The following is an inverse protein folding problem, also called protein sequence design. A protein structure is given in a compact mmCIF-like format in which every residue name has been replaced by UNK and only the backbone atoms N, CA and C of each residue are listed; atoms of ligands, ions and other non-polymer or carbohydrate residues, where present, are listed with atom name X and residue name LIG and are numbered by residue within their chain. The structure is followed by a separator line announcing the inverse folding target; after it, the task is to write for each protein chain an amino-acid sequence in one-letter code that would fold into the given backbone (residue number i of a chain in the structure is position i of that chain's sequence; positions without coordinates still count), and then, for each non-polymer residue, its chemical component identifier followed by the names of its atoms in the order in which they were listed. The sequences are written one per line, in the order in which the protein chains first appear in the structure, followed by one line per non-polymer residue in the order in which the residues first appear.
data_IF_608481027559
#
_entry.id   IF_608481027559
#
_cell.length_a   1.000
_cell.length_b   1.000
_cell.length_c   1.000
_cell.angle_alpha   90.00
_cell.angle_beta   90.00
_cell.angle_gamma   90.00
#
_symmetry.space_group_name_H-M   'P 1'
#
loop_
_entity.id
_entity.type
_entity.pdbx_description
1 polymer ?
#
# COMPACT_ATOMS: atom_id res chain seq x y z
N UNK A 1 -4.62 12.81 9.85
CA UNK A 1 -5.88 12.61 10.80
C UNK A 1 -5.86 11.84 11.96
N UNK A 2 -6.36 12.50 13.18
CA UNK A 2 -6.71 11.91 14.29
C UNK A 2 -8.21 11.40 14.76
N UNK A 3 -8.18 10.17 15.45
CA UNK A 3 -9.37 9.46 15.82
C UNK A 3 -9.40 9.63 16.79
N UNK A 4 -8.44 9.81 18.13
CA UNK A 4 -8.65 9.86 19.24
C UNK A 4 -8.73 11.63 20.26
N UNK A 5 -8.57 11.17 21.34
CA UNK A 5 -8.57 12.69 21.95
C UNK A 5 -7.46 13.24 21.89
N UNK A 6 -6.27 12.26 21.35
CA UNK A 6 -4.98 12.84 21.72
C UNK A 6 -4.51 12.29 20.51
N UNK A 7 -4.42 13.09 19.20
CA UNK A 7 -3.76 12.90 18.18
C UNK A 7 -2.29 12.89 18.27
N UNK A 8 -1.84 11.55 17.46
CA UNK A 8 -0.50 11.31 17.37
C UNK A 8 -0.14 11.45 15.95
N UNK A 9 0.98 12.14 15.58
CA UNK A 9 1.78 12.11 13.78
C UNK A 9 2.90 11.29 14.22
N UNK A 10 3.05 10.25 13.93
CA UNK A 10 4.46 9.57 13.69
C UNK A 10 4.60 9.70 12.47
N UNK A 11 6.02 10.36 12.34
CA UNK A 11 6.77 9.62 11.03
C UNK A 11 8.25 8.80 11.06
N UNK A 12 8.00 7.80 10.30
CA UNK A 12 9.16 7.19 10.14
C UNK A 12 10.01 7.15 8.77
N UNK A 13 11.83 7.05 9.05
CA UNK A 13 12.50 7.92 8.02
C UNK A 13 13.11 6.66 8.00
N UNK A 14 13.66 6.35 6.61
CA UNK A 14 14.16 5.23 6.25
C UNK A 14 14.47 4.37 4.53
N UNK A 15 14.85 3.37 4.45
CA UNK A 15 15.25 3.15 3.23
C UNK A 15 13.85 2.37 2.61
N UNK A 16 13.21 1.88 1.92
CA UNK A 16 12.19 1.06 0.99
C UNK A 16 12.16 0.57 0.15
N UNK A 17 12.05 -0.79 -0.02
CA UNK A 17 11.99 -1.85 -1.13
C UNK A 17 10.59 -2.50 -1.45
N UNK A 18 10.35 -2.62 -2.96
CA UNK A 18 9.37 -3.09 -3.37
C UNK A 18 9.65 -4.23 -3.81
N UNK A 19 8.82 -5.08 -3.34
CA UNK A 19 8.58 -6.55 -3.18
C UNK A 19 7.58 -7.06 -3.97
N UNK A 20 7.83 -7.40 -5.37
CA UNK A 20 6.41 -7.79 -6.63
C UNK A 20 5.98 -9.49 -5.76
N UNK A 21 5.09 -9.39 -6.78
CA UNK A 21 4.20 -11.16 -6.39
C UNK A 21 4.95 -12.28 -7.36
N UNK A 22 5.91 -11.79 -7.57
CA UNK A 22 6.78 -12.78 -8.62
C UNK A 22 8.49 -13.22 -7.87
N UNK A 23 8.57 -12.05 -6.79
CA UNK A 23 9.34 -12.41 -5.79
C UNK A 23 9.83 -13.34 -5.13
N UNK A 24 10.77 -14.13 -4.85
CA UNK A 24 10.80 -15.22 -3.65
C UNK A 24 9.92 -14.73 -2.44
N UNK A 25 10.40 -14.12 -1.99
CA UNK A 25 9.59 -13.55 -0.34
C UNK A 25 8.67 -12.74 -0.60
N UNK A 26 7.47 -13.47 -1.47
CA UNK A 26 6.49 -12.45 -1.28
C UNK A 26 5.18 -13.32 -0.71
N UNK A 27 5.12 -14.67 -0.79
CA UNK A 27 4.54 -15.48 -0.36
C UNK A 27 4.34 -15.31 0.83
N UNK A 28 5.90 -15.20 1.43
CA UNK A 28 6.04 -15.07 3.30
C UNK A 28 5.56 -13.85 3.95
N UNK A 29 6.16 -12.72 2.88
CA UNK A 29 5.37 -11.27 2.96
C UNK A 29 3.74 -11.29 3.19
N UNK A 30 3.20 -11.66 1.97
CA UNK A 30 1.75 -11.61 1.68
C UNK A 30 1.10 -12.00 2.78
N UNK A 31 1.19 -13.09 3.66
CA UNK A 31 0.77 -13.61 4.43
C UNK A 31 0.65 -13.39 6.05
N UNK A 32 1.13 -11.84 5.61
CA UNK A 32 0.71 -11.04 7.08
C UNK A 32 -0.49 -9.60 6.78
N UNK A 33 -0.87 -10.04 5.70
CA UNK A 33 -2.23 -9.26 4.63
C UNK A 33 -3.32 -10.46 4.66
N UNK A 34 -4.44 -9.74 5.03
CA UNK A 34 -5.34 -10.04 4.73
C UNK A 34 -5.48 -10.69 3.08
N UNK A 35 -6.14 -11.55 2.35
CA UNK A 35 -6.37 -11.63 0.94
C UNK A 35 -6.74 -10.75 0.35
N UNK A 36 -5.77 -9.81 -0.23
CA UNK A 36 -6.39 -8.99 -1.37
C UNK A 36 -6.11 -8.82 -2.76
N UNK A 37 -7.61 -9.07 -3.87
CA UNK A 37 -7.36 -9.20 -4.91
C UNK A 37 -6.72 -8.27 -5.34
N UNK A 38 -5.59 -8.19 -6.28
CA UNK A 38 -5.17 -7.32 -7.32
C UNK A 38 -3.78 -6.52 -6.21
N UNK A 39 -3.55 -7.24 -5.01
CA UNK A 39 -2.34 -6.95 -4.53
C UNK A 39 -1.00 -6.81 -5.41
N UNK A 40 -0.05 -5.83 -5.83
CA UNK A 40 0.77 -5.86 -6.97
C UNK A 40 2.55 -5.98 -6.48
N UNK A 41 2.02 -5.44 -5.31
CA UNK A 41 3.59 -5.12 -4.54
C UNK A 41 3.09 -4.78 -3.44
N UNK A 42 4.75 -5.30 -1.91
CA UNK A 42 4.89 -4.71 -0.53
C UNK A 42 5.86 -4.21 -0.55
N UNK A 43 5.72 -3.17 0.17
CA UNK A 43 6.70 -2.05 0.23
C UNK A 43 7.00 -2.12 1.68
N UNK A 44 8.45 -2.84 1.45
CA UNK A 44 9.39 -3.56 2.99
C UNK A 44 10.49 -2.14 3.29
N UNK A 45 9.84 -1.56 4.28
CA UNK A 45 10.75 -0.29 4.68
C UNK A 45 11.73 -0.76 5.80
N UNK A 46 13.49 -0.07 6.14
CA UNK A 46 14.29 -0.05 7.25
C UNK A 46 13.71 0.87 7.37
N UNK A 47 13.49 0.99 9.05
CA UNK A 47 13.49 2.14 9.73
C UNK A 47 14.55 2.82 10.37
N UNK A 48 15.03 4.22 9.70
CA UNK A 48 16.60 4.64 10.71
C UNK A 48 16.06 5.64 11.54
N UNK A 49 14.93 6.29 11.28
CA UNK A 49 14.33 7.19 12.53
C UNK A 49 12.91 7.30 12.76
N UNK A 50 12.50 8.10 13.54
CA UNK A 50 11.32 7.81 13.84
C UNK A 50 11.13 9.65 14.61
N UNK A 51 10.00 9.78 14.25
CA UNK A 51 9.51 11.36 14.66
C UNK A 51 8.27 11.53 15.69
N UNK A 52 7.94 11.74 16.53
CA UNK A 52 6.31 12.16 16.71
C UNK A 52 6.06 13.35 17.60
N UNK A 53 4.99 13.89 16.92
CA UNK A 53 4.31 15.09 17.29
C UNK A 53 3.11 15.53 17.95
N UNK A 54 2.68 16.22 18.46
CA UNK A 54 1.41 16.52 19.64
C UNK A 54 0.15 16.23 18.32
N UNK A 55 0.72 17.04 17.43
CA UNK A 55 -0.90 16.86 16.33
C UNK A 55 -2.15 17.77 16.59
N UNK A 56 -1.89 18.93 17.70
CA UNK A 56 -3.36 19.03 18.21
C UNK A 56 -4.15 19.94 16.92
N UNK A 57 -3.32 20.74 15.97
CA UNK A 57 -4.14 21.23 14.69
C UNK A 57 -4.28 20.15 14.36
N UNK A 58 -4.57 19.00 14.10
CA UNK A 58 -4.95 17.63 13.10
C UNK A 58 -6.27 17.47 13.64
N UNK A 59 -7.71 17.43 12.59
CA UNK A 59 -8.62 17.85 12.92
C UNK A 59 -9.47 15.82 13.60
N UNK A 60 -10.40 16.21 13.98
CA UNK A 60 -10.95 15.12 14.80
C UNK A 60 -11.67 14.08 13.28
N UNK A 61 -11.98 13.68 13.59
CA UNK A 61 -11.99 12.33 11.73
C UNK A 61 -12.89 11.10 12.86
N UNK A 62 -14.34 10.83 12.18
CA UNK A 62 -14.53 9.45 12.58
C UNK A 62 -14.61 8.04 11.79
N UNK A 63 -14.15 6.98 12.57
CA UNK A 63 -13.67 5.99 11.01
C UNK A 63 -15.40 5.19 11.12
N UNK A 64 -15.58 5.49 9.85
CA UNK A 64 -16.71 4.51 9.16
C UNK A 64 -16.73 3.41 8.17
N UNK A 65 -15.35 2.52 8.55
CA UNK A 65 -14.64 0.87 7.68
C UNK A 65 -14.14 1.61 6.74
N UNK A 66 -13.72 0.60 5.75
CA UNK A 66 -13.26 0.33 4.88
C UNK A 66 -13.95 0.40 3.53
N UNK A 67 -13.62 1.04 2.67
CA UNK A 67 -14.58 0.58 1.21
C UNK A 67 -14.02 -0.13 0.65
N UNK A 68 -15.23 -1.42 0.58
CA UNK A 68 -15.11 -2.41 -0.28
C UNK A 68 -15.36 -2.52 -2.11
N UNK A 69 -14.99 -1.18 -2.43
CA UNK A 69 -15.25 -0.61 -3.73
C UNK A 69 -13.94 -1.09 -4.92
N UNK A 70 -13.03 -1.24 -4.28
CA UNK A 70 -11.40 -1.88 -4.60
C UNK A 70 -11.48 -3.55 -4.84
N UNK A 71 -11.41 -3.65 -3.97
CA UNK A 71 -12.10 -5.17 -3.27
C UNK A 71 -13.27 -5.91 -4.73
N UNK A 72 -13.50 -5.26 -4.60
CA UNK A 72 -14.99 -5.85 -5.64
C UNK A 72 -14.70 -5.81 -6.75
N UNK A 73 -14.04 -4.76 -7.23
CA UNK A 73 -13.74 -4.07 -8.79
C UNK A 73 -12.42 -5.17 -9.11
N UNK A 74 -11.62 -5.34 -8.07
CA UNK A 74 -10.78 -6.17 -8.01
C UNK A 74 -11.02 -8.10 -8.48
N UNK A 75 -12.09 -8.19 -7.83
CA UNK A 75 -12.82 -9.61 -7.57
C UNK A 75 -13.36 -9.79 -9.42
N UNK A 76 -13.85 -8.51 -9.35
CA UNK A 76 -15.02 -8.60 -10.57
C UNK A 76 -14.31 -8.71 -12.44
N UNK A 77 -13.24 -8.34 -11.96
CA UNK A 77 -12.18 -8.49 -13.40
C UNK A 77 -11.03 -10.04 -13.16
N UNK A 78 -11.16 -10.43 -12.17
CA UNK A 78 -10.83 -11.87 -11.80
C UNK A 78 -8.93 -11.92 -12.46
N UNK A 79 -8.34 -12.85 -12.11
CA UNK A 79 -6.65 -12.60 -12.49
C UNK A 79 -6.16 -12.15 -13.75
N UNK A 80 -6.99 -12.44 -14.75
CA UNK A 80 -6.64 -11.89 -15.90
C UNK A 80 -6.49 -10.70 -16.09
N UNK A 81 -7.85 -10.14 -15.99
CA UNK A 81 -8.40 -9.06 -16.20
C UNK A 81 -7.16 -7.83 -15.29
N UNK A 82 -6.81 -8.15 -13.78
CA UNK A 82 -6.27 -7.72 -13.43
C UNK A 82 -4.52 -7.81 -13.90
N UNK A 83 -4.28 -8.55 -14.39
CA UNK A 83 -3.31 -8.56 -15.23
C UNK A 83 -3.19 -7.66 -16.36
N UNK A 84 -4.55 -7.69 -16.78
CA UNK A 84 -4.16 -6.74 -18.07
C UNK A 84 -4.17 -4.88 -18.00
N UNK A 85 -4.67 -4.49 -16.63
CA UNK A 85 -4.77 -3.61 -15.81
C UNK A 85 -3.78 -3.24 -15.49
N UNK A 86 -2.55 -4.44 -15.09
CA UNK A 86 -1.18 -3.81 -14.29
C UNK A 86 -0.32 -3.51 -15.60
N UNK A 87 -0.19 -3.95 -16.51
CA UNK A 87 0.49 -3.84 -17.66
C UNK A 87 0.01 -2.53 -18.50
N UNK A 88 -1.07 -2.05 -18.68
CA UNK A 88 -1.99 -0.70 -19.38
C UNK A 88 -1.47 0.25 -17.99
N UNK A 89 -1.24 0.64 -16.99
CA UNK A 89 -1.90 1.28 -15.89
C UNK A 89 -0.80 1.59 -14.75
N UNK A 90 -0.17 0.34 -14.41
CA UNK A 90 0.88 0.36 -13.43
C UNK A 90 2.86 -0.23 -13.97
N UNK A 91 3.00 0.01 -15.22
CA UNK A 91 4.02 -0.36 -15.53
C UNK A 91 5.24 0.87 -15.12
N UNK A 92 4.66 1.85 -15.32
CA UNK A 92 5.25 3.26 -15.42
C UNK A 92 4.37 4.06 -13.83
N UNK A 93 5.74 4.84 -13.44
CA UNK A 93 5.42 5.45 -12.00
C UNK A 93 4.47 6.73 -12.50
N UNK A 94 4.09 7.52 -11.60
CA UNK A 94 3.77 9.21 -11.79
C UNK A 94 4.92 10.05 -12.57
N UNK A 95 6.30 9.89 -11.98
CA UNK A 95 7.40 10.20 -12.35
C UNK A 95 8.03 9.94 -13.55
N UNK A 96 7.01 9.15 -14.16
CA UNK A 96 8.09 8.56 -15.63
C UNK A 96 8.41 7.40 -15.49
N UNK A 97 9.03 6.92 -13.89
CA UNK A 97 9.90 5.71 -13.88
C UNK A 97 9.63 4.34 -13.63
N UNK A 98 10.08 3.40 -14.88
CA UNK A 98 9.67 2.07 -15.07
C UNK A 98 9.41 1.76 -13.44
N UNK A 99 8.18 0.82 -12.91
CA UNK A 99 8.02 -0.05 -11.75
C UNK A 99 8.46 -1.09 -11.57
N UNK A 100 8.95 -2.23 -12.62
CA UNK A 100 9.49 -2.57 -12.78
C UNK A 100 8.88 -4.30 -12.14
N UNK A 101 7.35 -4.07 -12.62
CA UNK A 101 6.42 -5.06 -12.19
C UNK A 101 6.30 -6.13 -12.94
N UNK A 102 6.43 -6.12 -13.79
CA UNK A 102 7.06 -7.11 -14.97
C UNK A 102 8.63 -7.61 -15.55
N UNK A 103 9.45 -7.06 -14.84
CA UNK A 103 10.67 -6.69 -15.38
C UNK A 103 12.04 -7.03 -14.23
#
# INVERSE_FOLDING_TARGET
CGFEKRPLILRLYGTGRAVHWRDAEWDELFALFPDEPGARQIIVMEIESVQTSCGFAVPFFDYQGERETLRKHAESLGPDGIQDYWEKHNVVSIDGLPTKLFS
#
